data_IF_004101132964
#
_entry.id   IF_004101132964
#
_cell.length_a   1.000
_cell.length_b   1.000
_cell.length_c   1.000
_cell.angle_alpha   90.00
_cell.angle_beta   90.00
_cell.angle_gamma   90.00
#
_symmetry.space_group_name_H-M   'P 1'
#
loop_
_entity.id
_entity.type
_entity.pdbx_description
1 polymer ?
#
# COMPACT_ATOMS: atom_id res chain seq x y z
N UNK A 1 4.64 -6.58 -9.49
CA UNK A 1 3.42 -6.63 -9.67
C UNK A 1 3.36 -8.29 -10.50
N UNK A 2 3.69 -8.25 -11.45
CA UNK A 2 3.38 -9.50 -12.64
C UNK A 2 4.26 -10.69 -12.35
N UNK A 3 5.50 -10.25 -12.14
CA UNK A 3 6.58 -11.20 -11.12
C UNK A 3 6.24 -11.89 -10.23
N UNK A 4 5.54 -10.79 -9.12
CA UNK A 4 5.10 -11.40 -7.76
C UNK A 4 3.63 -12.46 -8.12
N UNK A 5 2.50 -12.26 -8.31
CA UNK A 5 1.32 -13.15 -9.36
C UNK A 5 1.94 -14.58 -9.94
N UNK A 6 2.80 -14.69 -10.77
CA UNK A 6 3.35 -15.51 -11.09
C UNK A 6 4.42 -16.43 -10.02
N UNK A 7 5.23 -16.07 -8.86
CA UNK A 7 5.44 -16.48 -8.00
C UNK A 7 4.56 -17.17 -7.10
N UNK A 8 3.49 -16.60 -6.23
CA UNK A 8 2.02 -17.26 -6.09
C UNK A 8 1.77 -17.81 -6.40
N UNK A 9 1.00 -17.53 -7.91
CA UNK A 9 0.76 -18.84 -8.68
C UNK A 9 1.62 -19.88 -8.75
N UNK A 10 2.56 -19.78 -9.05
CA UNK A 10 3.08 -21.54 -9.05
C UNK A 10 3.64 -21.94 -7.81
N UNK A 11 3.51 -21.22 -6.79
CA UNK A 11 3.51 -21.94 -5.04
C UNK A 11 2.22 -22.22 -5.09
N UNK A 12 1.26 -21.66 -5.27
CA UNK A 12 -0.16 -22.49 -4.85
C UNK A 12 -0.11 -23.92 -5.86
N UNK A 13 -0.09 -23.96 -7.00
CA UNK A 13 0.55 -25.00 -7.99
C UNK A 13 1.12 -26.17 -7.07
N UNK A 14 2.28 -26.05 -6.72
CA UNK A 14 2.94 -26.83 -5.90
C UNK A 14 2.33 -27.35 -4.49
N UNK A 15 1.54 -26.53 -4.37
CA UNK A 15 0.45 -26.62 -3.42
C UNK A 15 -0.99 -27.94 -3.28
N UNK A 16 -0.91 -27.93 -4.60
CA UNK A 16 -2.18 -28.47 -5.40
C UNK A 16 -3.13 -27.76 -5.09
N UNK A 17 -3.17 -26.57 -5.28
CA UNK A 17 -3.75 -25.32 -5.58
C UNK A 17 -4.07 -24.48 -6.59
N UNK A 18 -4.79 -23.30 -7.28
CA UNK A 18 -4.88 -22.15 -8.13
C UNK A 18 -5.06 -20.97 -7.35
N UNK A 19 -4.76 -19.89 -8.46
CA UNK A 19 -5.37 -18.90 -8.38
C UNK A 19 -6.73 -18.37 -8.46
N UNK A 20 -7.75 -18.20 -7.96
CA UNK A 20 -9.42 -18.39 -7.82
C UNK A 20 -9.78 -19.43 -7.08
N UNK A 21 -8.92 -20.74 -6.61
CA UNK A 21 -9.60 -21.24 -5.51
C UNK A 21 -9.83 -21.46 -4.33
N UNK A 22 -9.56 -19.86 -3.96
CA UNK A 22 -10.35 -19.30 -2.55
C UNK A 22 -11.14 -17.83 -3.03
N UNK A 23 -11.83 -17.91 -2.44
CA UNK A 23 -12.09 -16.11 -2.67
C UNK A 23 -10.89 -15.04 -2.15
N UNK A 24 -10.93 -14.70 -2.93
CA UNK A 24 -10.28 -13.03 -2.68
C UNK A 24 -11.14 -11.52 -2.92
N UNK A 25 -10.58 -10.66 -1.95
CA UNK A 25 -10.61 -9.58 -1.94
C UNK A 25 -10.28 -8.54 -3.45
N UNK A 26 -11.02 -7.86 -4.21
CA UNK A 26 -10.63 -7.08 -5.28
C UNK A 26 -10.15 -5.67 -4.99
N UNK A 27 -9.46 -5.33 -3.72
CA UNK A 27 -9.46 -4.18 -2.75
C UNK A 27 -8.24 -3.48 -4.04
N UNK A 28 -7.13 -3.75 -4.32
CA UNK A 28 -6.44 -2.73 -5.17
C UNK A 28 -6.98 -2.71 -6.93
N UNK A 29 -7.41 -3.83 -7.11
CA UNK A 29 -8.08 -3.77 -8.68
C UNK A 29 -9.45 -2.10 -8.27
N UNK A 30 -10.29 -2.48 -6.99
CA UNK A 30 -11.38 -1.07 -6.82
C UNK A 30 -10.34 -0.05 -6.77
N UNK A 31 -8.86 -0.07 -6.18
CA UNK A 31 -8.83 1.17 -5.27
C UNK A 31 -8.34 1.72 -6.78
N UNK A 32 -7.86 0.93 -7.67
CA UNK A 32 -7.02 1.11 -9.24
C UNK A 32 -8.31 1.93 -10.26
N UNK A 33 -9.27 1.94 -9.84
CA UNK A 33 -10.56 1.95 -10.16
C UNK A 33 -10.93 3.52 -10.14
N UNK A 34 -11.43 3.49 -8.44
CA UNK A 34 -11.62 4.27 -7.72
C UNK A 34 -10.85 6.29 -7.77
N UNK A 35 -9.71 5.38 -8.24
CA UNK A 35 -8.48 6.74 -8.47
C UNK A 35 -7.94 6.78 -9.77
N UNK A 36 -8.59 6.21 -10.66
CA UNK A 36 -8.63 6.48 -12.01
C UNK A 36 -8.56 8.28 -12.51
N UNK A 37 -9.19 8.55 -12.02
CA UNK A 37 -9.62 10.16 -12.19
C UNK A 37 -8.20 10.90 -11.81
N UNK A 38 -7.58 10.45 -10.91
CA UNK A 38 -6.41 11.47 -10.03
C UNK A 38 -5.34 10.79 -9.78
N UNK A 39 -4.08 11.35 -10.10
CA UNK A 39 -2.79 11.15 -10.38
C UNK A 39 -2.02 10.53 -8.62
N UNK A 40 -2.61 12.05 -8.27
CA UNK A 40 -2.16 11.92 -6.47
C UNK A 40 -2.96 10.88 -5.86
N UNK A 41 -4.53 11.12 -6.48
CA UNK A 41 -4.98 9.83 -5.67
C UNK A 41 -4.27 8.38 -5.81
N UNK A 42 -4.31 7.96 -7.40
CA UNK A 42 -3.74 7.12 -7.25
C UNK A 42 -2.49 6.31 -6.33
N UNK A 43 -1.55 7.41 -6.43
CA UNK A 43 0.30 7.22 -5.90
C UNK A 43 -0.22 7.42 -4.07
N UNK A 44 -1.69 7.92 -3.83
CA UNK A 44 -1.66 8.44 -2.31
C UNK A 44 -1.97 6.69 -2.22
N UNK A 45 -3.17 6.48 -2.40
CA UNK A 45 -4.00 4.89 -2.56
C UNK A 45 -3.36 3.71 -2.59
N UNK A 46 -2.52 3.33 -3.75
CA UNK A 46 -2.12 2.16 -4.75
C UNK A 46 -0.70 1.69 -3.43
N UNK A 47 0.18 2.56 -3.99
CA UNK A 47 1.59 2.47 -3.32
C UNK A 47 2.07 3.33 -2.05
N UNK A 48 1.51 3.96 -1.91
CA UNK A 48 1.24 4.53 -0.58
C UNK A 48 0.37 4.10 1.15
N UNK A 49 -0.32 3.26 0.45
CA UNK A 49 -1.28 2.75 1.22
C UNK A 49 -1.44 1.66 1.46
N UNK A 50 -1.99 0.81 0.56
CA UNK A 50 -2.29 -0.48 -0.19
C UNK A 50 -0.63 -1.53 0.22
N UNK A 51 0.39 -0.85 -0.78
CA UNK A 51 1.58 -1.38 -0.57
C UNK A 51 2.03 -0.96 0.01
N UNK A 52 1.97 -0.12 1.27
CA UNK A 52 2.63 0.56 2.09
C UNK A 52 2.15 -0.73 3.60
N UNK A 53 0.83 -1.23 3.13
CA UNK A 53 0.39 -2.20 4.32
C UNK A 53 0.81 -3.43 4.05
N UNK A 54 1.41 -3.96 3.06
CA UNK A 54 2.13 -5.15 2.56
C UNK A 54 3.67 -4.98 3.66
N UNK A 55 3.93 -4.08 3.51
CA UNK A 55 5.45 -3.58 4.97
C UNK A 55 5.28 -4.03 5.95
N UNK A 56 3.67 -3.71 6.51
CA UNK A 56 3.48 -4.37 7.72
C UNK A 56 3.44 -5.29 8.04
N UNK A 57 2.54 -6.05 6.88
CA UNK A 57 1.47 -7.27 7.38
C UNK A 57 2.20 -8.49 7.07
N UNK A 58 3.39 -8.11 5.82
CA UNK A 58 4.07 -9.34 5.37
C UNK A 58 5.15 -9.80 6.09
N UNK A 59 5.68 -8.91 7.25
CA UNK A 59 6.84 -10.00 8.32
C UNK A 59 6.27 -10.92 8.93
N UNK A 60 4.71 -10.67 9.46
CA UNK A 60 4.29 -11.59 9.85
C UNK A 60 3.64 -12.88 9.50
N UNK A 61 3.18 -12.94 7.90
CA UNK A 61 2.89 -13.84 7.26
C UNK A 61 4.50 -14.80 6.72
N UNK A 62 5.41 -14.06 6.67
CA UNK A 62 6.86 -14.93 6.89
C UNK A 62 6.89 -15.98 7.78
N UNK A 63 6.86 -15.30 9.18
CA UNK A 63 7.21 -15.60 10.10
C UNK A 63 5.87 -17.02 10.62
N UNK A 64 5.11 -17.12 9.78
CA UNK A 64 3.82 -18.03 9.82
C UNK A 64 4.07 -19.20 9.01
N UNK A 65 4.59 -18.94 8.15
CA UNK A 65 5.47 -19.95 6.90
C UNK A 65 6.75 -20.81 7.67
N UNK A 66 7.62 -20.02 7.97
CA UNK A 66 8.50 -20.49 9.17
C UNK A 66 8.41 -21.73 10.03
N UNK A 67 7.23 -20.88 11.48
CA UNK A 67 6.99 -21.63 12.09
C UNK A 67 6.32 -23.39 11.49
N UNK A 68 5.43 -23.25 10.25
CA UNK A 68 4.91 -24.38 9.81
C UNK A 68 5.93 -24.84 9.06
N UNK A 69 6.84 -24.87 9.06
CA UNK A 69 7.88 -25.60 8.44
C UNK A 69 8.03 -25.58 6.63
N UNK A 70 7.01 -24.62 6.44
CA UNK A 70 6.99 -23.75 4.61
C UNK A 70 7.91 -22.78 4.39
N UNK A 71 9.30 -23.04 4.39
CA UNK A 71 10.07 -22.57 4.29
C UNK A 71 10.48 -22.00 2.66
N UNK A 72 9.48 -22.84 1.27
CA UNK A 72 9.68 -22.03 0.43
C UNK A 72 8.75 -20.92 0.37
N UNK A 73 7.34 -21.11 0.97
CA UNK A 73 6.51 -19.83 0.74
C UNK A 73 7.34 -18.48 1.55
N UNK A 74 7.73 -19.11 3.04
CA UNK A 74 8.38 -17.99 3.64
C UNK A 74 9.01 -17.05 2.69
N UNK A 75 10.27 -17.80 1.84
CA UNK A 75 11.22 -17.01 1.01
C UNK A 75 10.97 -16.06 -0.21
N UNK A 76 9.74 -16.68 -0.55
CA UNK A 76 8.61 -16.37 -2.09
C UNK A 76 8.12 -15.18 -0.87
N UNK A 77 7.65 -15.17 0.15
CA UNK A 77 6.68 -13.77 0.58
C UNK A 77 7.93 -12.62 1.54
N UNK A 78 8.98 -12.81 1.75
CA UNK A 78 10.15 -12.08 1.98
C UNK A 78 11.02 -11.31 0.84
N UNK A 79 11.18 -12.22 -0.54
CA UNK A 79 11.35 -11.34 -1.78
C UNK A 79 10.17 -10.11 -2.24
N UNK A 80 8.52 -10.91 -2.05
CA UNK A 80 7.87 -9.79 -2.13
C UNK A 80 8.15 -8.29 -1.34
N UNK A 81 8.21 -8.93 0.18
CA UNK A 81 8.26 -7.88 0.63
C UNK A 81 9.39 -7.01 0.77
N UNK A 82 10.56 -7.18 0.17
CA UNK A 82 11.31 -6.28 -0.20
C UNK A 82 11.51 -5.56 -1.66
N UNK A 83 10.39 -6.31 -3.06
CA UNK A 83 9.98 -5.66 -4.26
C UNK A 83 9.25 -4.27 -3.80
N UNK A 84 8.56 -4.34 -2.22
CA UNK A 84 6.95 -3.58 -1.88
C UNK A 84 7.96 -2.04 -1.30
N UNK A 85 8.97 -2.57 -0.89
CA UNK A 85 10.07 -1.38 -0.30
C UNK A 85 10.05 0.03 -1.64
N UNK A 86 10.90 -1.15 -2.80
CA UNK A 86 10.56 -0.39 -4.28
C UNK A 86 9.48 0.46 -4.52
N UNK A 87 8.24 -0.18 -4.47
CA UNK A 87 7.09 -0.01 -5.02
C UNK A 87 6.61 1.56 -4.14
N UNK A 88 6.76 1.50 -2.73
CA UNK A 88 5.96 2.13 -1.53
C UNK A 88 7.19 3.38 -2.22
N UNK A 89 8.25 2.98 -2.39
CA UNK A 89 9.40 4.22 -2.34
C UNK A 89 9.41 5.07 -3.83
N UNK A 90 8.99 4.45 -5.03
CA UNK A 90 8.69 4.93 -6.61
C UNK A 90 7.13 5.79 -6.13
N UNK A 91 6.02 5.66 -5.29
CA UNK A 91 4.92 6.20 -4.72
C UNK A 91 5.26 7.12 -4.46
N UNK A 92 5.91 7.38 -3.12
CA UNK A 92 6.49 8.15 -2.37
C UNK A 92 7.44 9.93 -3.45
N UNK A 93 8.09 9.30 -3.98
CA UNK A 93 8.98 10.35 -5.00
C UNK A 93 8.51 10.77 -5.99
N UNK A 94 7.14 9.99 -6.46
CA UNK A 94 6.50 10.93 -7.70
C UNK A 94 5.26 11.63 -6.83
N UNK A 95 4.79 10.67 -5.84
CA UNK A 95 3.49 12.23 -4.81
C UNK A 95 3.93 13.13 -4.53
N UNK A 96 5.32 12.93 -4.09
CA UNK A 96 6.11 14.31 -3.76
C UNK A 96 6.57 15.30 -5.15
N UNK A 97 7.14 14.89 -5.95
CA UNK A 97 7.31 15.63 -7.27
C UNK A 97 5.49 15.92 -7.50
N UNK A 98 5.28 15.67 -7.98
CA UNK A 98 3.82 15.66 -8.44
C UNK A 98 3.27 17.05 -6.99
N UNK A 99 3.44 17.32 -6.16
CA UNK A 99 2.75 17.98 -4.91
C UNK A 99 3.34 19.09 -4.76
N UNK A 100 4.98 18.85 -5.26
CA UNK A 100 6.06 20.47 -5.66
C UNK A 100 5.29 20.76 -6.86
N UNK A 101 5.09 20.71 -7.87
CA UNK A 101 4.72 21.02 -9.52
C UNK A 101 3.74 21.24 -9.25
N UNK A 102 2.92 21.45 -8.15
CA UNK A 102 1.29 21.84 -8.33
C UNK A 102 1.62 22.82 -6.91
N UNK A 103 2.66 22.82 -6.47
CA UNK A 103 2.69 23.52 -5.05
C UNK A 103 1.87 23.01 -3.84
N UNK A 104 1.42 21.93 -3.54
CA UNK A 104 0.65 21.78 -2.57
C UNK A 104 1.80 21.23 -1.82
N UNK A 105 1.36 21.40 -0.24
CA UNK A 105 1.55 20.23 1.38
C UNK A 105 1.62 18.74 0.87
N UNK A 106 2.61 17.92 0.52
CA UNK A 106 2.52 16.67 0.56
C UNK A 106 1.74 15.99 1.89
N UNK A 107 2.14 16.81 2.82
CA UNK A 107 1.54 15.90 4.00
C UNK A 107 0.20 16.22 3.73
N UNK A 108 -0.28 17.29 4.17
CA UNK A 108 -1.58 17.73 4.42
C UNK A 108 -2.49 17.09 2.76
N UNK A 109 -1.61 17.35 1.44
CA UNK A 109 -2.32 16.55 0.69
C UNK A 109 -2.43 14.81 0.56
N UNK A 110 -2.00 14.35 1.23
CA UNK A 110 -1.40 12.88 1.68
C UNK A 110 -2.66 12.20 2.81
N UNK A 111 -3.10 13.24 3.26
CA UNK A 111 -3.99 13.12 5.04
C UNK A 111 -5.38 13.37 4.15
N UNK A 112 -5.63 13.89 3.29
CA UNK A 112 -6.69 14.92 2.99
C UNK A 112 -7.11 13.65 1.68
N UNK A 113 -6.18 13.27 1.00
CA UNK A 113 -7.06 11.91 0.23
C UNK A 113 -6.94 10.37 0.90
N UNK A 114 -6.40 9.85 1.44
CA UNK A 114 -6.42 8.94 2.51
C UNK A 114 -7.53 9.21 3.04
N UNK A 115 -8.28 10.28 3.57
CA UNK A 115 -9.61 10.23 4.56
C UNK A 115 -10.36 10.35 3.35
N UNK A 116 -10.78 11.02 2.12
CA UNK A 116 -11.28 10.95 1.10
C UNK A 116 -11.79 9.47 0.51
N UNK A 117 -10.77 8.69 -0.04
CA UNK A 117 -10.60 7.64 -0.76
C UNK A 117 -9.99 6.68 -0.07
N UNK A 118 -10.00 6.91 1.29
CA UNK A 118 -9.52 5.14 1.86
C UNK A 118 -11.16 4.95 3.35
N UNK A 119 -11.73 4.46 3.21
CA UNK A 119 -12.82 4.21 4.09
C UNK A 119 -12.14 3.57 5.52
N UNK A 120 -10.95 2.68 5.65
CA UNK A 120 -10.46 1.91 6.67
C UNK A 120 -9.71 3.02 7.24
N UNK A 121 -8.78 4.04 7.66
CA UNK A 121 -7.78 4.14 8.29
C UNK A 121 -6.80 3.56 7.55
N UNK A 122 -5.55 4.40 8.44
CA UNK A 122 -4.12 3.76 8.37
C UNK A 122 -3.95 3.11 10.20
N UNK A 123 -3.41 1.88 9.62
CA UNK A 123 -3.93 1.30 11.39
C UNK A 123 -2.26 0.80 12.06
N UNK A 124 -2.07 0.48 12.69
CA UNK A 124 -0.66 0.72 13.19
C UNK A 124 -0.94 -1.00 13.82
N UNK A 125 -0.04 -2.16 13.95
CA UNK A 125 1.91 -1.70 13.36
C UNK A 125 1.97 -1.16 12.39
N UNK A 126 3.20 0.23 12.19
CA UNK A 126 3.39 0.58 10.98
C UNK A 126 5.21 -0.18 11.18
N UNK A 127 5.58 -0.88 9.98
CA UNK A 127 6.85 -1.15 10.07
C UNK A 127 7.67 -0.14 9.31
N UNK A 128 8.10 0.75 10.79
CA UNK A 128 8.96 2.03 10.63
C UNK A 128 10.32 1.88 9.76
N UNK A 129 11.10 0.47 10.30
CA UNK A 129 12.51 0.90 9.29
C UNK A 129 11.84 0.24 7.76
N UNK A 130 11.05 -0.44 7.08
CA UNK A 130 11.10 -0.39 5.69
C UNK A 130 10.34 0.81 5.37
N UNK A 131 9.66 1.72 5.61
CA UNK A 131 8.79 2.59 5.06
C UNK A 131 9.81 3.95 5.10
N UNK A 132 11.31 3.84 6.34
CA UNK A 132 11.94 4.63 6.35
C UNK A 132 12.95 4.41 4.98
N UNK A 133 13.32 3.34 4.80
CA UNK A 133 13.79 2.67 3.61
C UNK A 133 13.39 3.13 2.37
N UNK A 134 11.89 2.91 2.57
CA UNK A 134 10.92 3.39 1.02
C UNK A 134 10.79 5.00 1.09
N UNK A 135 11.78 5.94 2.24
CA UNK A 135 11.87 7.23 2.36
C UNK A 135 10.33 7.76 2.73
N UNK A 136 9.44 7.03 3.35
CA UNK A 136 7.95 7.13 3.66
C UNK A 136 7.89 8.17 4.93
N UNK A 137 7.61 9.51 4.89
CA UNK A 137 8.03 10.01 6.62
C UNK A 137 7.35 9.56 7.12
N UNK A 138 7.65 10.00 8.67
CA UNK A 138 6.43 9.12 9.55
C UNK A 138 5.20 10.13 9.94
N UNK A 139 5.75 11.31 9.88
CA UNK A 139 4.74 12.06 9.67
C UNK A 139 2.95 12.06 8.90
N UNK A 140 3.53 11.50 7.64
CA UNK A 140 2.25 11.37 6.62
C UNK A 140 1.16 10.08 7.41
N UNK A 141 1.61 9.21 8.36
CA UNK A 141 0.64 8.16 8.69
C UNK A 141 1.05 8.22 10.18
N UNK A 142 1.48 9.16 11.06
CA UNK A 142 1.42 8.55 12.22
C UNK A 142 0.19 10.24 12.93
N UNK A 143 -0.11 9.67 13.86
CA UNK A 143 -0.69 10.88 14.88
C UNK A 143 -1.89 10.84 14.00
N UNK A 144 -2.41 9.94 12.87
CA UNK A 144 -3.90 9.27 12.51
C UNK A 144 -5.17 9.30 13.35
N UNK A 145 -5.61 10.16 14.20
CA UNK A 145 -6.93 10.05 14.37
C UNK A 145 -7.72 10.19 13.43
N UNK A 146 -8.32 9.29 13.08
CA UNK A 146 -9.75 9.19 11.90
C UNK A 146 -10.65 9.97 12.41
N UNK A 147 -10.94 11.26 11.95
CA UNK A 147 -12.21 11.97 12.34
C UNK A 147 -13.71 11.11 11.98
N UNK A 148 -14.52 10.79 12.75
CA UNK A 148 -15.21 10.55 12.61
C UNK A 148 -16.37 11.54 12.04
N UNK A 149 -16.65 11.33 10.55
CA UNK A 149 -17.07 11.94 9.93
C UNK A 149 -17.64 13.21 10.15
N UNK A 150 -16.88 14.40 9.14
CA UNK A 150 -17.62 14.77 8.95
C UNK A 150 -16.88 15.87 7.78
N UNK A 151 -17.47 15.87 6.90
CA UNK A 151 -17.28 16.22 4.87
C UNK A 151 -16.40 17.62 4.91
N UNK A 152 -15.11 17.59 4.94
CA UNK A 152 -14.13 18.35 4.63
C UNK A 152 -14.87 19.39 3.13
N UNK A 153 -15.12 21.02 2.87
CA UNK A 153 -15.20 21.38 1.66
C UNK A 153 -14.31 20.69 0.53
N UNK A 154 -14.73 20.47 -0.56
CA UNK A 154 -13.60 20.50 -1.59
C UNK A 154 -13.50 22.07 -1.84
N UNK A 155 -12.33 22.42 -1.67
CA UNK A 155 -11.90 23.95 -2.78
C UNK A 155 -10.62 23.75 -3.00
N UNK A 156 -10.54 23.95 -4.46
CA UNK A 156 -9.83 23.77 -5.53
C UNK A 156 -8.50 22.51 -5.90
N UNK A 157 -9.86 21.60 -6.33
CA UNK A 157 -9.14 21.13 -7.88
C UNK A 157 -9.90 21.31 -8.99
N UNK A 158 -9.91 22.36 -9.31
CA UNK A 158 -10.27 22.33 -11.13
C UNK A 158 -9.66 23.67 -11.35
N UNK A 159 -8.11 23.16 -12.29
CA UNK A 159 -7.89 23.65 -13.63
C UNK A 159 -7.00 23.05 -14.16
#
# INVERSE_FOLDING_TARGET
EAGHFSLISTRLGELGSHYGAMPAHGGLWDAARETSDSVLARLTIVPMVFEARGLDVTPGLGRRFHNVGDEPSARLIERILADEIGHVAAGVRWFTQVCEAKKLDAEAAFRTIVSDRFRGGLKPPFNQSARDEAGFPTSFYTGWNSPCGTAIHAAALSH
#
